data_IF_419420436003
#
_entry.id   IF_419420436003
#
_cell.length_a   1.000
_cell.length_b   1.000
_cell.length_c   1.000
_cell.angle_alpha   90.00
_cell.angle_beta   90.00
_cell.angle_gamma   90.00
#
_symmetry.space_group_name_H-M   'P 1'
#
loop_
_entity.id
_entity.type
_entity.pdbx_description
1 polymer ?
#
# COMPACT_ATOMS: atom_id res chain seq x y z
N UNK A 1 24.09 19.32 25.72
CA UNK A 1 23.58 18.05 25.30
C UNK A 1 22.41 18.24 25.00
N UNK A 2 21.59 17.99 23.56
CA UNK A 2 20.62 18.29 22.81
C UNK A 2 19.58 16.64 22.55
N UNK A 3 18.86 16.43 23.72
CA UNK A 3 18.23 15.37 23.50
C UNK A 3 17.23 15.40 22.17
N UNK A 4 17.22 14.58 21.31
CA UNK A 4 15.69 14.95 19.98
C UNK A 4 14.66 14.33 20.80
N UNK A 5 13.62 15.39 20.15
CA UNK A 5 12.49 15.24 20.60
C UNK A 5 11.32 14.45 20.11
N UNK A 6 10.43 13.43 20.69
CA UNK A 6 9.92 12.83 20.42
C UNK A 6 8.79 13.00 19.36
N UNK A 7 8.65 12.74 18.18
CA UNK A 7 7.42 13.05 17.18
C UNK A 7 6.61 12.33 18.40
N UNK A 8 5.95 13.43 18.44
CA UNK A 8 4.18 13.36 19.02
C UNK A 8 3.12 13.42 17.31
N UNK A 9 2.93 12.70 16.72
CA UNK A 9 1.71 12.35 15.96
C UNK A 9 0.41 12.91 17.14
N UNK A 10 -0.16 13.94 16.67
CA UNK A 10 -1.30 14.55 17.75
C UNK A 10 -2.94 13.39 17.01
N UNK A 11 -3.03 12.75 17.81
CA UNK A 11 -4.58 12.08 17.59
C UNK A 11 -5.42 13.40 18.44
N UNK A 12 -6.05 13.91 17.25
CA UNK A 12 -7.27 14.90 18.12
C UNK A 12 -8.69 13.82 17.95
N UNK A 13 -9.19 12.72 18.97
CA UNK A 13 -10.20 13.26 19.15
C UNK A 13 -11.22 13.80 20.38
N UNK A 14 -11.98 14.33 19.42
CA UNK A 14 -12.91 15.56 20.07
C UNK A 14 -13.97 15.08 20.03
N UNK A 15 -14.92 14.68 20.82
CA UNK A 15 -16.55 14.46 20.46
C UNK A 15 -17.04 15.75 21.42
N UNK A 16 -18.52 15.82 20.57
CA UNK A 16 -20.05 16.31 21.14
C UNK A 16 -20.27 17.51 20.78
N UNK A 17 -21.31 17.59 19.86
CA UNK A 17 -21.88 18.70 19.52
C UNK A 17 -22.63 18.40 18.25
N UNK A 18 -23.44 17.84 17.72
CA UNK A 18 -23.90 17.13 16.41
C UNK A 18 -25.29 18.11 16.06
N UNK A 19 -24.53 19.38 15.54
CA UNK A 19 -25.23 19.67 14.30
C UNK A 19 -24.92 18.84 13.25
N UNK A 20 -25.57 18.43 12.77
CA UNK A 20 -25.07 17.26 11.89
C UNK A 20 -24.32 17.42 9.99
N UNK A 21 -23.41 18.23 10.55
CA UNK A 21 -22.48 18.93 9.66
C UNK A 21 -21.69 17.82 8.66
N UNK A 22 -21.57 17.33 7.68
CA UNK A 22 -20.40 16.85 7.06
C UNK A 22 -19.27 17.45 7.55
N UNK A 23 -18.21 16.25 7.96
CA UNK A 23 -16.75 16.63 8.43
C UNK A 23 -16.11 17.70 7.23
N UNK A 24 -15.51 18.79 7.20
CA UNK A 24 -14.60 19.33 6.37
C UNK A 24 -13.97 17.94 5.78
N UNK A 25 -13.90 18.15 4.11
CA UNK A 25 -12.99 17.16 3.44
C UNK A 25 -11.34 17.72 4.20
N UNK A 26 -10.72 16.47 4.56
CA UNK A 26 -9.44 16.08 4.89
C UNK A 26 -8.33 16.98 3.88
N UNK A 27 -7.17 16.87 3.97
CA UNK A 27 -6.51 17.22 2.99
C UNK A 27 -6.15 16.25 2.12
N UNK A 28 -5.89 14.81 2.92
CA UNK A 28 -5.90 13.34 1.79
C UNK A 28 -6.74 13.28 0.66
N UNK A 29 -7.99 13.57 0.88
CA UNK A 29 -9.28 13.89 0.26
C UNK A 29 -9.14 14.65 -0.89
N UNK A 30 -8.56 15.69 -0.46
CA UNK A 30 -8.87 17.27 -1.15
C UNK A 30 -7.95 16.86 -1.97
N UNK A 31 -6.36 16.65 -2.28
CA UNK A 31 -5.02 16.21 -2.84
C UNK A 31 -5.37 15.04 -3.11
N UNK A 32 -6.62 14.08 -3.22
CA UNK A 32 -6.46 12.92 -3.74
C UNK A 32 -7.31 13.15 -5.16
N UNK A 33 -7.14 12.15 -6.09
CA UNK A 33 -7.50 11.94 -7.32
C UNK A 33 -9.38 12.09 -7.30
N UNK A 34 -9.74 12.45 -8.29
CA UNK A 34 -10.86 12.49 -8.71
C UNK A 34 -12.06 11.86 -7.99
N UNK A 35 -11.90 10.24 -8.27
CA UNK A 35 -12.44 8.82 -7.31
C UNK A 35 -12.40 9.00 -5.95
N UNK A 36 -11.58 9.86 -5.75
CA UNK A 36 -11.49 10.40 -3.82
C UNK A 36 -12.43 10.91 -3.35
N UNK A 37 -12.45 12.17 -4.52
CA UNK A 37 -13.22 13.48 -4.48
C UNK A 37 -14.65 13.03 -4.35
N UNK A 38 -14.94 12.15 -6.00
CA UNK A 38 -16.45 11.62 -6.05
C UNK A 38 -16.74 11.07 -4.58
N UNK A 39 -16.41 9.78 -3.96
CA UNK A 39 -16.52 8.93 -3.06
C UNK A 39 -16.73 10.11 -1.94
N UNK A 40 -15.69 10.68 -1.82
CA UNK A 40 -16.72 11.90 -0.65
C UNK A 40 -17.74 12.67 -0.64
N UNK A 41 -17.44 12.78 -1.62
CA UNK A 41 -19.24 13.39 -1.95
C UNK A 41 -20.37 12.77 -1.84
N UNK A 42 -20.01 11.55 -2.52
CA UNK A 42 -20.88 10.59 -2.26
C UNK A 42 -21.27 10.16 -0.91
N UNK A 43 -20.42 10.14 -0.04
CA UNK A 43 -20.64 9.92 1.43
C UNK A 43 -21.07 10.85 2.40
N UNK A 44 -21.17 11.92 2.13
CA UNK A 44 -21.65 13.37 2.29
C UNK A 44 -22.52 13.29 1.62
N UNK A 45 -23.21 12.82 0.99
CA UNK A 45 -24.68 12.92 0.66
C UNK A 45 -25.25 11.56 1.11
N UNK A 46 -24.96 10.95 2.04
CA UNK A 46 -25.63 9.88 2.43
C UNK A 46 -25.44 8.27 2.00
N UNK A 47 -24.45 8.61 0.81
CA UNK A 47 -24.30 7.51 0.05
C UNK A 47 -23.07 6.65 -0.16
N UNK A 48 -23.14 5.32 0.49
CA UNK A 48 -21.68 4.59 0.24
C UNK A 48 -21.33 4.22 -0.84
N UNK A 49 -20.53 4.24 -1.90
CA UNK A 49 -20.31 3.41 -3.14
C UNK A 49 -19.39 2.28 -2.69
N UNK A 50 -19.45 0.87 -2.89
CA UNK A 50 -18.55 -0.28 -2.69
C UNK A 50 -17.84 -0.95 -4.26
N UNK A 51 -18.97 -0.43 -5.07
CA UNK A 51 -18.51 -0.47 -6.13
C UNK A 51 -18.91 0.89 -7.43
N UNK A 52 -17.47 1.16 -8.31
CA UNK A 52 -17.73 2.72 -8.81
C UNK A 52 -17.76 2.19 -10.48
N UNK A 53 -18.20 2.76 -11.50
CA UNK A 53 -18.77 2.70 -12.78
C UNK A 53 -17.81 2.53 -13.33
N UNK A 54 -17.37 1.76 -14.39
CA UNK A 54 -16.25 1.20 -15.47
C UNK A 54 -15.44 2.81 -15.70
N UNK A 55 -16.32 3.97 -16.19
CA UNK A 55 -15.99 4.54 -16.57
C UNK A 55 -14.71 5.46 -15.68
N UNK A 56 -14.79 4.68 -14.56
CA UNK A 56 -13.41 5.24 -13.58
C UNK A 56 -11.85 4.44 -13.74
N UNK A 57 -11.93 3.47 -14.62
CA UNK A 57 -10.82 2.91 -15.51
C UNK A 57 -10.12 2.61 -14.64
N UNK A 58 -8.69 2.22 -14.23
CA UNK A 58 -7.62 1.40 -13.69
C UNK A 58 -8.12 2.24 -11.90
N UNK A 59 -8.88 3.31 -11.63
CA UNK A 59 -8.95 3.68 -10.14
C UNK A 59 -10.65 2.89 -9.77
N UNK A 60 -11.54 2.62 -10.53
CA UNK A 60 -11.99 1.16 -10.48
C UNK A 60 -11.91 0.06 -9.36
N UNK A 61 -10.77 -0.64 -10.02
CA UNK A 61 -9.41 -1.94 -9.23
C UNK A 61 -9.28 -1.35 -8.22
N UNK A 62 -8.66 -0.09 -8.04
CA UNK A 62 -7.80 0.25 -6.67
C UNK A 62 -8.26 0.26 -5.68
N UNK A 63 -9.82 0.85 -5.84
CA UNK A 63 -10.78 1.38 -4.97
C UNK A 63 -11.13 -0.38 -4.14
N UNK A 64 -11.46 -1.25 -5.60
CA UNK A 64 -11.93 -2.08 -5.00
C UNK A 64 -10.77 -3.10 -4.10
N UNK A 65 -9.61 -3.34 -4.57
CA UNK A 65 -8.48 -4.05 -3.81
C UNK A 65 -8.66 -3.50 -2.12
N UNK A 66 -8.44 -2.25 -2.53
CA UNK A 66 -8.71 -1.91 -0.94
C UNK A 66 -9.33 -2.09 -0.56
N UNK A 67 -10.75 -2.25 -0.93
CA UNK A 67 -12.02 -2.40 -0.37
C UNK A 67 -11.91 -4.41 0.32
N UNK A 68 -10.98 -4.80 -0.80
CA UNK A 68 -10.99 -6.59 -0.41
C UNK A 68 -10.13 -6.41 0.65
N UNK A 69 -8.61 -5.90 0.61
CA UNK A 69 -7.92 -6.31 1.26
C UNK A 69 -7.64 -5.63 2.53
N UNK A 70 -8.17 -4.31 2.44
CA UNK A 70 -7.55 -3.46 3.74
C UNK A 70 -8.75 -2.63 5.02
N UNK A 71 -10.44 -2.73 4.00
CA UNK A 71 -11.17 -2.32 4.61
C UNK A 71 -11.55 -3.28 6.28
N UNK A 72 -11.24 -4.65 5.91
CA UNK A 72 -12.36 -5.04 6.86
C UNK A 72 -11.95 -5.32 8.27
N UNK A 73 -9.99 -5.33 8.13
CA UNK A 73 -9.65 -4.72 9.61
C UNK A 73 -10.21 -3.43 10.46
N UNK A 74 -10.44 -2.38 9.45
CA UNK A 74 -10.81 -1.22 9.62
C UNK A 74 -12.21 -0.75 10.20
N UNK A 75 -12.79 -1.91 9.48
CA UNK A 75 -14.53 -2.01 9.63
C UNK A 75 -14.39 -2.30 11.36
N UNK A 76 -13.39 -3.89 11.78
CA UNK A 76 -13.77 -4.40 12.82
C UNK A 76 -13.18 -2.86 14.47
N UNK A 77 -12.16 -2.25 14.23
CA UNK A 77 -11.68 -1.58 14.99
C UNK A 77 -12.37 0.01 15.20
N UNK A 78 -13.82 0.26 14.26
CA UNK A 78 -14.20 1.56 14.08
C UNK A 78 -15.40 0.96 15.34
N UNK A 79 -16.08 -0.43 14.69
CA UNK A 79 -16.91 -0.95 15.76
C UNK A 79 -16.57 -1.51 16.89
N UNK A 80 -15.28 -1.69 17.15
CA UNK A 80 -15.06 -2.07 19.07
C UNK A 80 -14.70 -1.00 19.12
N UNK A 81 -14.75 0.77 18.71
CA UNK A 81 -14.83 1.60 19.44
C UNK A 81 -16.05 2.33 19.48
N UNK A 82 -17.13 1.92 18.70
CA UNK A 82 -18.60 2.10 19.12
C UNK A 82 -18.97 1.04 20.20
N UNK A 83 -19.87 1.52 21.38
CA UNK A 83 -20.64 0.70 22.40
C UNK A 83 -21.27 -0.54 21.85
N UNK A 84 -20.75 -1.71 21.79
CA UNK A 84 -21.40 -2.43 21.65
C UNK A 84 -22.60 -3.15 22.09
N UNK A 85 -23.39 -3.46 20.86
CA UNK A 85 -24.85 -3.79 20.87
C UNK A 85 -25.48 -4.65 19.94
N UNK A 86 -26.09 -4.49 19.65
CA UNK A 86 -27.20 -5.71 18.72
C UNK A 86 -27.31 -4.73 17.74
N UNK A 87 -27.66 -3.63 17.49
CA UNK A 87 -27.57 -2.66 16.54
C UNK A 87 -26.19 -2.22 15.55
N UNK A 88 -25.56 -2.33 16.68
CA UNK A 88 -23.86 -1.69 15.74
C UNK A 88 -23.55 -3.50 15.40
N UNK A 89 -23.61 -4.39 15.89
CA UNK A 89 -23.24 -5.42 15.05
C UNK A 89 -24.10 -6.20 13.76
N UNK A 90 -25.07 -5.51 13.78
CA UNK A 90 -25.90 -5.48 12.08
C UNK A 90 -25.35 -4.41 11.40
N UNK A 91 -25.17 -3.49 11.79
CA UNK A 91 -24.32 -2.46 11.10
C UNK A 91 -23.11 -2.59 10.34
N UNK A 92 -22.42 -3.44 11.56
CA UNK A 92 -20.83 -3.85 11.12
C UNK A 92 -21.40 -5.18 9.92
N UNK A 93 -22.22 -6.33 10.15
CA UNK A 93 -22.33 -6.91 9.14
C UNK A 93 -22.90 -6.33 7.73
N UNK A 94 -23.62 -5.46 7.62
CA UNK A 94 -24.38 -4.69 6.50
C UNK A 94 -23.14 -4.14 5.31
N UNK A 95 -22.09 -3.26 6.08
CA UNK A 95 -20.61 -2.83 5.86
C UNK A 95 -19.64 -3.94 5.21
N UNK A 96 -19.47 -5.16 5.87
CA UNK A 96 -18.37 -6.26 5.76
C UNK A 96 -19.21 -7.05 4.40
N UNK A 97 -20.74 -6.90 3.79
CA UNK A 97 -21.25 -7.74 3.15
C UNK A 97 -21.00 -6.35 2.03
N UNK A 98 -20.87 -5.33 2.00
CA UNK A 98 -20.88 -4.08 0.89
C UNK A 98 -19.61 -4.38 0.32
N UNK A 99 -18.15 -4.30 1.58
CA UNK A 99 -16.92 -4.20 1.15
C UNK A 99 -16.35 -5.67 0.49
N UNK A 100 -16.85 -6.70 0.93
CA UNK A 100 -16.30 -8.24 -0.01
C UNK A 100 -17.65 -8.23 -1.40
N UNK A 101 -18.37 -7.20 -1.24
CA UNK A 101 -19.08 -7.45 -3.01
C UNK A 101 -20.30 -8.42 -2.41
N UNK A 102 -20.16 -8.82 -1.38
CA UNK A 102 -21.24 -10.12 -0.84
C UNK A 102 -23.22 -9.21 -0.93
N UNK A 103 -22.98 -8.03 -1.06
CA UNK A 103 -23.90 -7.00 -1.46
C UNK A 103 -23.86 -5.54 -1.84
N UNK A 104 -23.64 -5.19 -3.03
CA UNK A 104 -23.24 -4.30 -3.37
C UNK A 104 -24.83 -3.19 -4.03
N UNK A 105 -25.26 -3.51 -3.30
CA UNK A 105 -26.87 -2.66 -3.42
C UNK A 105 -25.82 -1.14 -2.70
N UNK A 106 -26.48 -0.06 -3.16
CA UNK A 106 -26.30 1.12 -2.28
C UNK A 106 -26.50 1.33 -1.03
N UNK A 107 -25.08 1.49 -0.55
CA UNK A 107 -25.73 0.67 1.08
C UNK A 107 -25.98 3.12 1.50
N UNK A 108 -27.18 3.18 2.10
CA UNK A 108 -27.15 4.47 2.60
C UNK A 108 -27.09 4.85 3.79
N UNK A 109 -26.66 5.50 4.30
CA UNK A 109 -25.79 6.22 5.98
C UNK A 109 -26.87 6.93 6.55
N UNK A 110 -27.72 6.13 6.84
CA UNK A 110 -29.00 7.23 7.27
C UNK A 110 -28.75 7.35 8.86
N UNK A 111 -27.24 7.18 9.35
CA UNK A 111 -26.81 6.99 11.15
C UNK A 111 -25.84 7.61 10.54
N UNK A 112 -25.38 8.50 11.78
CA UNK A 112 -24.07 8.78 11.70
C UNK A 112 -22.74 7.96 11.93
N UNK A 113 -22.89 6.67 13.01
CA UNK A 113 -22.24 5.64 12.65
C UNK A 113 -21.79 5.48 11.86
N UNK A 114 -22.49 5.21 10.61
CA UNK A 114 -22.53 4.51 8.67
C UNK A 114 -21.21 5.73 8.24
N UNK A 115 -22.48 6.99 8.27
CA UNK A 115 -21.53 8.23 7.68
C UNK A 115 -20.16 8.27 8.17
N UNK A 116 -19.44 7.90 9.50
CA UNK A 116 -18.70 8.15 10.31
C UNK A 116 -17.48 6.88 9.37
N UNK A 117 -18.23 5.76 9.48
CA UNK A 117 -17.29 4.73 8.82
C UNK A 117 -16.83 5.12 8.02
N UNK A 118 -17.75 5.39 6.73
CA UNK A 118 -17.54 5.48 5.45
C UNK A 118 -16.24 7.16 5.01
N UNK A 119 -16.70 7.66 6.07
CA UNK A 119 -15.73 8.72 5.79
C UNK A 119 -13.88 8.40 5.78
N UNK A 120 -14.00 7.58 7.22
CA UNK A 120 -13.15 7.14 7.66
C UNK A 120 -12.20 6.37 6.46
N UNK A 121 -13.37 5.08 5.95
CA UNK A 121 -12.67 4.53 4.90
C UNK A 121 -11.73 4.92 3.31
N UNK A 122 -13.10 6.55 3.39
CA UNK A 122 -12.42 7.02 2.28
C UNK A 122 -11.09 7.37 2.28
N UNK A 123 -11.09 8.13 3.69
CA UNK A 123 -9.63 9.23 3.96
C UNK A 123 -8.58 7.93 4.31
N UNK A 124 -8.93 6.82 4.38
CA UNK A 124 -7.97 5.99 4.29
C UNK A 124 -7.29 5.06 3.25
N UNK A 125 -8.16 5.36 2.34
CA UNK A 125 -7.83 5.12 0.77
C UNK A 125 -7.14 6.34 0.05
N UNK A 126 -7.31 7.36 0.70
CA UNK A 126 -7.11 8.75 -0.12
C UNK A 126 -5.73 8.69 0.36
N UNK A 127 -5.45 8.13 1.85
CA UNK A 127 -4.15 7.96 2.64
C UNK A 127 -2.97 7.22 1.52
N UNK A 128 -3.58 6.09 0.94
CA UNK A 128 -2.60 4.67 0.47
C UNK A 128 -2.77 5.32 -0.99
N UNK A 129 -3.27 6.07 -1.25
CA UNK A 129 -3.32 6.29 -3.08
C UNK A 129 -2.61 7.16 -2.79
N UNK A 130 -2.16 8.32 -1.80
CA UNK A 130 -1.23 9.20 -2.00
C UNK A 130 0.30 8.75 -1.74
N UNK A 131 0.54 7.78 -0.53
CA UNK A 131 1.62 6.58 -0.36
C UNK A 131 2.16 6.64 -1.74
N UNK A 132 1.44 5.42 -2.40
CA UNK A 132 1.65 4.39 -3.57
C UNK A 132 2.47 5.52 -4.66
N UNK A 133 1.69 7.12 -4.87
CA UNK A 133 1.86 8.08 -5.69
C UNK A 133 3.78 8.11 -5.43
N UNK A 134 3.69 8.49 -4.42
CA UNK A 134 4.87 9.05 -3.89
C UNK A 134 6.45 7.99 -3.72
N UNK A 135 5.88 6.75 -3.99
CA UNK A 135 6.85 5.62 -3.52
C UNK A 135 7.00 5.37 -5.09
N UNK A 136 6.09 5.32 -5.93
CA UNK A 136 6.29 5.29 -7.30
C UNK A 136 7.03 6.24 -8.21
N UNK A 137 7.57 8.16 -7.41
CA UNK A 137 8.02 9.22 -8.09
C UNK A 137 9.37 8.63 -7.52
N UNK A 138 9.46 7.96 -6.36
CA UNK A 138 10.56 7.98 -5.30
C UNK A 138 11.83 6.44 -6.29
N UNK A 139 10.98 5.97 -6.57
CA UNK A 139 11.06 4.66 -7.83
C UNK A 139 11.79 4.82 -9.05
N UNK A 140 11.15 5.68 -9.89
CA UNK A 140 11.18 6.66 -10.94
C UNK A 140 12.65 7.77 -10.62
N UNK A 141 13.10 7.88 -9.71
CA UNK A 141 13.69 8.84 -9.84
C UNK A 141 14.69 8.25 -9.48
N UNK A 142 14.99 7.16 -8.70
CA UNK A 142 16.21 6.52 -8.30
C UNK A 142 16.64 5.34 -9.66
N UNK A 143 15.73 5.34 -10.32
CA UNK A 143 15.97 4.73 -11.59
C UNK A 143 16.62 5.44 -12.48
N UNK A 144 15.96 6.66 -12.91
CA UNK A 144 16.80 7.54 -14.04
C UNK A 144 18.11 8.12 -13.53
N UNK A 145 18.64 8.40 -12.04
CA UNK A 145 19.69 8.38 -11.06
C UNK A 145 20.70 7.74 -11.69
N UNK A 146 20.15 6.14 -11.44
CA UNK A 146 21.19 4.85 -11.96
C UNK A 146 21.19 4.90 -13.18
N UNK A 147 20.52 5.29 -14.36
CA UNK A 147 20.61 5.76 -15.57
C UNK A 147 21.73 6.58 -16.09
N UNK A 148 21.78 7.35 -15.03
CA UNK A 148 22.57 8.78 -15.17
C UNK A 148 23.98 8.75 -15.14
N UNK A 149 24.11 7.66 -13.88
CA UNK A 149 25.66 6.90 -13.57
C UNK A 149 25.51 5.84 -13.44
N UNK A 150 25.89 4.85 -14.77
CA UNK A 150 26.16 3.50 -14.79
C UNK A 150 27.24 3.15 -13.48
N UNK A 151 26.94 1.95 -12.93
CA UNK A 151 28.05 1.72 -11.97
C UNK A 151 29.51 1.58 -13.02
N UNK A 152 30.56 2.69 -12.47
CA UNK A 152 31.85 2.29 -13.20
C UNK A 152 32.22 0.93 -12.11
N UNK A 153 31.70 -0.30 -12.10
CA UNK A 153 32.46 -1.39 -11.65
C UNK A 153 33.23 -1.62 -12.21
N UNK A 154 34.75 -1.16 -11.64
CA UNK A 154 35.95 -1.35 -11.85
C UNK A 154 36.61 -3.24 -12.19
N UNK A 155 36.22 -2.94 -13.75
CA UNK A 155 36.93 -4.12 -14.22
C UNK A 155 38.56 -4.23 -14.58
N UNK A 156 38.70 -4.24 -13.07
CA UNK A 156 40.22 -3.78 -13.29
C UNK A 156 40.51 -4.79 -12.03
N UNK A 157 40.30 -6.26 -12.01
CA UNK A 157 40.89 -7.47 -11.77
C UNK A 157 40.96 -8.68 -12.44
N UNK A 158 41.54 -8.70 -13.69
CA UNK A 158 42.06 -9.52 -13.97
C UNK A 158 42.90 -9.99 -15.39
N UNK A 159 44.15 -9.11 -15.52
CA UNK A 159 45.26 -9.14 -16.23
C UNK A 159 46.50 -8.45 -15.50
N UNK A 160 47.21 -9.45 -15.32
CA UNK A 160 48.43 -9.17 -14.83
C UNK A 160 49.08 -10.72 -13.66
N UNK A 161 48.97 -12.00 -15.06
CA UNK A 161 50.22 -12.62 -14.50
C UNK A 161 49.65 -13.67 -15.65
N UNK A 162 50.91 -13.14 -17.05
CA UNK A 162 51.67 -14.57 -17.91
C UNK A 162 52.73 -13.71 -17.80
N UNK A 163 53.75 -14.27 -16.87
CA UNK A 163 55.28 -14.19 -17.79
C UNK A 163 55.46 -15.88 -17.53
N UNK A 164 56.03 -16.37 -18.84
CA UNK A 164 56.69 -17.44 -19.39
C UNK A 164 57.76 -17.43 -19.08
N UNK A 165 58.46 -18.69 -18.24
CA UNK A 165 59.83 -19.06 -18.22
C UNK A 165 59.62 -19.94 -19.04
N UNK A 166 60.75 -20.43 -19.70
CA UNK A 166 60.61 -21.74 -20.55
C UNK A 166 61.99 -22.50 -20.68
N UNK A 167 62.04 -23.71 -21.07
CA UNK A 167 63.32 -24.74 -20.61
C UNK A 167 63.41 -25.51 -19.52
N UNK A 168 63.43 -27.04 -19.63
CA UNK A 168 64.17 -27.57 -20.85
C UNK A 168 63.54 -29.60 -20.73
N UNK A 169 63.60 -29.96 -22.25
CA UNK A 169 63.38 -31.33 -21.66
C UNK A 169 64.43 -32.76 -21.51
N UNK A 170 64.38 -33.55 -20.93
CA UNK A 170 64.24 -34.63 -21.11
C UNK A 170 63.71 -35.98 -20.30
N UNK A 171 63.16 -36.93 -20.54
CA UNK A 171 62.74 -38.38 -19.89
C UNK A 171 63.50 -39.46 -19.34
N UNK A 172 63.35 -40.61 -18.94
CA UNK A 172 62.27 -41.07 -18.73
C UNK A 172 61.80 -41.82 -16.97
N UNK A 173 60.94 -42.48 -17.13
CA UNK A 173 60.49 -43.99 -17.14
C UNK A 173 59.27 -44.57 -16.58
N UNK A 174 59.27 -45.64 -17.15
CA UNK A 174 57.90 -46.12 -16.88
C UNK A 174 57.37 -47.42 -15.55
N UNK A 175 56.11 -47.30 -15.31
CA UNK A 175 55.42 -48.87 -14.69
C UNK A 175 54.54 -47.98 -13.66
N UNK A 176 53.24 -48.52 -13.74
CA UNK A 176 52.66 -49.98 -14.45
C UNK A 176 51.34 -49.75 -13.60
N UNK A 177 50.21 -50.92 -13.75
CA UNK A 177 49.28 -51.39 -13.19
C UNK A 177 47.61 -50.66 -13.57
N UNK A 178 46.85 -50.89 -14.44
CA UNK A 178 45.77 -51.08 -14.21
C UNK A 178 45.06 -51.04 -12.62
N UNK A 179 43.86 -50.91 -12.71
CA UNK A 179 42.79 -51.56 -13.01
C UNK A 179 41.49 -50.73 -12.52
N UNK A 180 40.42 -51.12 -13.66
CA UNK A 180 39.17 -50.22 -13.27
C UNK A 180 38.45 -51.87 -12.13
N UNK A 181 36.73 -50.96 -12.47
CA UNK A 181 35.64 -51.48 -11.80
C UNK A 181 35.57 -51.66 -10.39
N UNK A 182 35.01 -52.09 -9.60
CA UNK A 182 33.76 -52.24 -9.30
C UNK A 182 33.00 -50.63 -8.95
#
# INVERSE_FOLDING_TARGET
MKKPLPFLLAALLAGIGVVSATPPMPDAVRAGNDVVRHLWDQASKDSFVSELYPEWGPKTLRWGMFLYNDAEPIIYEFYKSVQSTSATHDLSSRFLRAVRWEDTSKLELTNDVKRRLAMQLIERFAEEERIGTQNAEEARSAIQEHERYPQTESDDRHKDTIMHEHHTLTPPDTSGSDSDSV
#
